data_IF_131211350999
#
_entry.id   IF_131211350999
#
_cell.length_a   1.000
_cell.length_b   1.000
_cell.length_c   1.000
_cell.angle_alpha   90.00
_cell.angle_beta   90.00
_cell.angle_gamma   90.00
#
_symmetry.space_group_name_H-M   'P 1'
#
loop_
_entity.id
_entity.type
_entity.pdbx_description
1 polymer ?
#
# COMPACT_ATOMS: atom_id res chain seq x y z
N UNK A 1 -2.74 -22.82 -30.15
CA UNK A 1 -1.62 -22.94 -29.03
C UNK A 1 -2.30 -23.65 -28.01
N UNK A 2 -3.62 -24.08 -27.90
CA UNK A 2 -4.66 -25.01 -27.04
C UNK A 2 -5.03 -26.19 -27.79
N UNK A 3 -4.31 -26.78 -28.76
CA UNK A 3 -4.63 -28.17 -29.15
C UNK A 3 -4.45 -29.30 -28.19
N UNK A 4 -3.09 -29.02 -27.43
CA UNK A 4 -3.23 -30.13 -26.74
C UNK A 4 -3.72 -29.59 -25.19
N UNK A 5 -4.40 -30.82 -24.84
CA UNK A 5 -5.36 -30.80 -23.90
C UNK A 5 -4.58 -30.11 -22.51
N UNK A 6 -3.05 -30.59 -22.24
CA UNK A 6 -2.41 -30.01 -20.93
C UNK A 6 -2.23 -28.52 -21.56
N UNK A 7 -1.84 -27.78 -22.73
CA UNK A 7 -1.66 -26.53 -22.77
C UNK A 7 -3.14 -25.73 -22.25
N UNK A 8 -4.46 -26.77 -22.78
CA UNK A 8 -5.68 -25.71 -22.35
C UNK A 8 -5.78 -26.03 -20.34
N UNK A 9 -5.47 -27.10 -20.09
CA UNK A 9 -5.67 -27.62 -18.83
C UNK A 9 -5.03 -26.26 -17.90
N UNK A 10 -3.19 -26.34 -18.53
CA UNK A 10 -2.66 -25.05 -17.60
C UNK A 10 -2.94 -23.78 -17.24
N UNK A 11 -4.28 -23.51 -18.88
CA UNK A 11 -4.31 -21.96 -19.18
C UNK A 11 -5.34 -21.74 -18.03
N UNK A 12 -6.45 -23.03 -17.57
CA UNK A 12 -7.90 -22.52 -17.54
C UNK A 12 -7.55 -22.50 -15.79
N UNK A 13 -6.02 -23.49 -15.42
CA UNK A 13 -5.53 -23.51 -14.08
C UNK A 13 -4.85 -22.04 -13.84
N UNK A 14 -4.15 -21.82 -14.36
CA UNK A 14 -3.60 -20.62 -14.59
C UNK A 14 -4.57 -19.46 -14.19
N UNK A 15 -5.00 -19.20 -14.97
CA UNK A 15 -6.63 -18.23 -15.45
C UNK A 15 -7.79 -18.16 -13.67
N UNK A 16 -8.19 -19.28 -13.85
CA UNK A 16 -8.82 -19.85 -12.45
C UNK A 16 -8.21 -19.61 -11.00
N UNK A 17 -6.77 -19.50 -10.96
CA UNK A 17 -6.22 -19.46 -9.45
C UNK A 17 -5.97 -17.65 -9.77
N UNK A 18 -5.41 -17.42 -10.37
CA UNK A 18 -5.22 -16.14 -10.63
C UNK A 18 -6.33 -15.30 -10.33
N UNK A 19 -7.44 -15.18 -10.67
CA UNK A 19 -8.82 -15.02 -10.88
C UNK A 19 -9.38 -15.22 -8.72
N UNK A 20 -9.59 -16.40 -8.63
CA UNK A 20 -9.10 -16.59 -7.50
C UNK A 20 -8.50 -15.97 -6.17
N UNK A 21 -7.30 -15.77 -6.57
CA UNK A 21 -6.55 -15.14 -5.30
C UNK A 21 -6.99 -13.24 -5.76
N UNK A 22 -7.05 -13.04 -6.82
CA UNK A 22 -7.59 -11.46 -6.88
C UNK A 22 -9.40 -11.31 -6.14
N UNK A 23 -10.20 -12.14 -6.17
CA UNK A 23 -11.50 -12.04 -5.47
C UNK A 23 -11.30 -12.41 -4.26
N UNK A 24 -10.34 -13.17 -3.85
CA UNK A 24 -10.28 -13.61 -2.21
C UNK A 24 -9.31 -12.26 -1.50
N UNK A 25 -8.52 -11.65 -2.14
CA UNK A 25 -7.97 -10.45 -1.11
C UNK A 25 -8.77 -9.16 -1.76
N UNK A 26 -9.53 -9.12 -2.87
CA UNK A 26 -10.22 -8.03 -3.01
C UNK A 26 -11.65 -7.95 -1.62
N UNK A 27 -11.82 -9.14 -1.59
CA UNK A 27 -13.12 -9.38 -0.26
C UNK A 27 -11.99 -9.21 1.25
N UNK A 28 -11.02 -9.06 1.48
CA UNK A 28 -10.41 -8.85 2.52
C UNK A 28 -10.08 -7.33 2.43
N UNK A 29 -9.91 -6.74 1.04
CA UNK A 29 -9.48 -5.26 1.21
C UNK A 29 -10.94 -4.38 1.33
N UNK A 30 -12.21 -4.97 1.05
CA UNK A 30 -13.13 -4.28 0.89
C UNK A 30 -14.15 -4.52 2.36
N UNK A 31 -14.10 -5.79 3.03
CA UNK A 31 -14.61 -5.77 4.38
C UNK A 31 -14.14 -6.16 5.50
N UNK A 32 -12.84 -6.50 5.42
CA UNK A 32 -12.03 -6.07 7.05
C UNK A 32 -11.69 -4.87 7.30
N UNK A 33 -11.73 -4.83 8.45
CA UNK A 33 -11.45 -3.29 9.15
C UNK A 33 -10.09 -3.18 9.16
N UNK A 34 -9.75 -1.71 8.20
CA UNK A 34 -8.30 -1.68 7.77
C UNK A 34 -7.13 -1.47 9.27
N UNK A 35 -7.74 -1.22 10.65
CA UNK A 35 -7.21 -1.32 12.40
C UNK A 35 -7.62 -0.09 13.08
N UNK A 36 -8.69 -0.32 13.24
CA UNK A 36 -9.36 1.00 14.15
C UNK A 36 -8.72 1.11 15.30
N UNK A 37 -7.86 2.66 15.41
CA UNK A 37 -7.23 2.62 17.16
C UNK A 37 -8.74 2.51 18.23
N UNK A 38 -8.49 1.40 19.13
CA UNK A 38 -8.96 1.96 19.94
C UNK A 38 -9.94 2.94 20.42
N UNK A 39 -11.04 2.76 21.07
CA UNK A 39 -11.96 3.95 21.42
C UNK A 39 -13.63 3.88 21.41
N UNK A 40 -14.29 3.40 21.14
CA UNK A 40 -15.74 3.48 21.40
C UNK A 40 -15.99 1.52 21.92
N UNK A 41 -15.87 1.08 22.54
CA UNK A 41 -17.01 -0.14 23.35
C UNK A 41 -16.77 -0.27 25.08
N UNK A 42 -17.72 0.77 25.33
CA UNK A 42 -17.53 1.05 26.91
C UNK A 42 -18.01 -0.08 27.49
N UNK A 43 -16.64 -0.78 27.66
CA UNK A 43 -17.20 -2.08 29.22
C UNK A 43 -16.28 -2.58 29.87
N UNK A 44 -14.77 -1.78 29.33
CA UNK A 44 -14.07 -2.34 30.59
C UNK A 44 -12.76 -1.96 30.58
N UNK A 45 -12.77 -0.51 30.15
CA UNK A 45 -11.32 0.64 29.71
C UNK A 45 -11.18 1.45 30.92
N UNK A 46 -11.82 1.36 32.18
CA UNK A 46 -11.27 2.39 33.56
C UNK A 46 -10.39 2.30 33.63
N UNK A 47 -9.21 1.68 34.13
CA UNK A 47 -8.18 1.28 34.47
C UNK A 47 -7.09 1.46 33.44
N UNK A 48 -7.61 1.35 32.33
CA UNK A 48 -6.71 1.73 31.32
C UNK A 48 -6.82 3.56 30.64
N UNK A 49 -7.62 3.55 30.73
CA UNK A 49 -8.23 5.01 30.69
C UNK A 49 -7.13 6.36 31.52
N UNK A 50 -7.19 5.72 33.06
CA UNK A 50 -6.64 6.47 34.15
C UNK A 50 -5.08 6.37 34.07
N UNK A 51 -4.80 5.47 33.41
CA UNK A 51 -3.70 4.81 32.98
C UNK A 51 -2.97 6.16 32.17
N UNK A 52 -3.76 6.26 30.90
CA UNK A 52 -3.66 6.82 29.84
C UNK A 52 -3.69 8.15 30.02
N UNK A 53 -4.72 8.57 31.15
CA UNK A 53 -4.79 9.90 31.56
C UNK A 53 -3.94 10.78 32.57
N UNK A 54 -3.27 9.27 33.34
CA UNK A 54 -2.51 10.03 34.13
C UNK A 54 -0.84 9.84 33.31
N UNK A 55 -0.67 9.84 32.00
CA UNK A 55 0.46 10.20 31.38
C UNK A 55 0.51 11.82 31.66
N UNK A 56 1.47 12.43 32.23
CA UNK A 56 2.19 13.53 32.55
C UNK A 56 1.81 14.42 30.93
N UNK A 57 0.67 15.54 31.23
CA UNK A 57 0.99 16.62 29.62
C UNK A 57 1.23 16.77 29.05
N UNK A 58 2.79 16.73 29.30
CA UNK A 58 4.00 16.89 28.26
C UNK A 58 3.67 16.16 26.93
N UNK A 59 3.64 14.62 27.32
CA UNK A 59 3.50 14.11 26.15
C UNK A 59 2.17 13.91 25.25
N UNK A 60 0.99 14.02 26.23
CA UNK A 60 -0.31 14.13 25.45
C UNK A 60 -0.71 15.70 24.76
N UNK A 61 0.05 16.76 24.98
CA UNK A 61 0.61 18.01 24.48
C UNK A 61 1.62 18.30 22.98
N UNK A 62 2.24 16.88 22.62
CA UNK A 62 3.27 16.69 21.85
C UNK A 62 2.15 16.75 20.35
N UNK A 63 1.92 18.01 19.74
CA UNK A 63 1.21 17.66 18.19
C UNK A 63 1.45 16.62 17.18
N UNK A 64 0.34 15.76 17.26
CA UNK A 64 0.61 14.48 16.14
C UNK A 64 0.03 13.60 17.17
N UNK A 65 0.08 13.22 18.39
CA UNK A 65 -0.01 12.29 19.47
C UNK A 65 -1.66 11.77 19.95
N UNK A 66 -2.35 12.92 19.60
CA UNK A 66 -4.06 13.30 19.99
C UNK A 66 -4.80 13.43 18.70
N UNK A 67 -5.93 13.10 18.53
CA UNK A 67 -6.77 13.06 17.15
C UNK A 67 -7.93 14.41 17.59
N UNK A 68 -8.03 15.32 17.59
CA UNK A 68 -9.01 16.02 18.21
C UNK A 68 -10.25 15.70 17.34
N UNK A 69 -10.34 14.96 16.06
CA UNK A 69 -11.66 14.83 15.99
C UNK A 69 -12.30 13.47 16.64
N UNK A 70 -11.75 12.75 16.41
CA UNK A 70 -12.10 11.14 17.33
C UNK A 70 -12.15 11.35 18.85
N UNK A 71 -11.14 12.70 19.52
CA UNK A 71 -11.00 12.52 21.11
C UNK A 71 -10.47 11.63 21.41
N UNK A 72 -8.74 11.13 21.02
CA UNK A 72 -8.40 9.82 21.23
C UNK A 72 -6.96 10.03 20.88
N UNK A 73 -6.17 9.57 22.28
CA UNK A 73 -4.54 9.28 21.50
C UNK A 73 -4.53 8.45 20.27
N UNK A 74 -3.64 8.94 19.47
CA UNK A 74 -3.43 8.81 18.01
C UNK A 74 -1.81 7.80 18.22
N UNK A 75 -1.94 6.01 17.73
CA UNK A 75 -0.63 5.73 17.44
C UNK A 75 0.10 6.54 16.95
N UNK A 76 1.66 5.73 17.02
CA UNK A 76 2.33 6.10 15.48
C UNK A 76 1.65 5.70 14.14
N UNK A 77 1.94 6.12 13.21
CA UNK A 77 1.64 6.06 11.80
C UNK A 77 0.05 6.03 11.81
N UNK A 78 -0.48 5.99 12.53
CA UNK A 78 -2.15 6.34 12.76
C UNK A 78 -2.26 7.75 12.07
N UNK A 79 -3.23 7.85 10.64
CA UNK A 79 -4.33 8.74 10.25
C UNK A 79 -5.65 8.60 10.34
N UNK A 80 -6.19 10.45 10.80
CA UNK A 80 -7.54 10.17 10.76
C UNK A 80 -8.22 10.90 9.38
N UNK A 81 -9.01 9.63 8.69
CA UNK A 81 -9.54 9.74 7.65
C UNK A 81 -10.85 10.17 7.85
N UNK A 82 -11.07 11.64 6.98
CA UNK A 82 -12.28 12.00 6.64
C UNK A 82 -13.61 11.12 6.35
N UNK A 83 -12.96 10.73 5.29
CA UNK A 83 -14.44 9.76 4.49
C UNK A 83 -14.47 8.81 5.49
N UNK A 84 -13.97 7.86 6.09
CA UNK A 84 -14.11 7.12 6.84
C UNK A 84 -14.75 7.67 8.32
N UNK A 85 -14.50 8.67 8.49
CA UNK A 85 -14.90 9.37 10.11
C UNK A 85 -13.99 9.10 11.22
N UNK A 86 -12.81 8.23 10.89
CA UNK A 86 -12.15 7.74 12.06
C UNK A 86 -10.96 7.44 12.01
N UNK A 87 -9.77 7.23 12.92
CA UNK A 87 -8.50 7.00 12.92
C UNK A 87 -8.45 5.49 12.48
N UNK A 88 -7.53 5.32 11.39
CA UNK A 88 -6.86 4.21 11.34
C UNK A 88 -5.46 3.66 11.07
N UNK A 89 -5.23 3.03 12.18
CA UNK A 89 -3.73 2.04 12.12
C UNK A 89 -2.87 2.29 10.99
N UNK A 90 -1.67 2.41 11.21
CA UNK A 90 -0.63 2.42 9.84
C UNK A 90 -1.54 2.37 8.54
N UNK A 91 -1.87 3.91 7.98
CA UNK A 91 -3.03 4.14 7.11
C UNK A 91 -1.91 4.61 5.88
N UNK A 92 -2.34 3.90 4.85
CA UNK A 92 -1.47 4.08 3.73
C UNK A 92 -2.34 5.14 2.97
N UNK A 93 -3.39 5.20 2.52
CA UNK A 93 -4.69 6.08 1.79
C UNK A 93 -6.12 5.19 2.18
N UNK A 94 -7.06 6.35 1.60
CA UNK A 94 -8.28 6.20 1.74
C UNK A 94 -8.42 5.52 -0.25
N UNK A 95 -9.11 4.62 0.03
CA UNK A 95 -9.24 3.54 -1.66
C UNK A 95 -10.75 3.32 -2.10
N UNK A 96 -11.25 4.72 -3.15
CA UNK A 96 -12.73 5.06 -2.97
C UNK A 96 -12.96 3.54 -3.91
N UNK A 97 -12.40 2.78 -4.26
CA UNK A 97 -12.08 1.69 -5.78
C UNK A 97 -11.93 0.10 -4.85
N UNK A 98 -11.98 0.03 -3.53
CA UNK A 98 -11.84 -0.88 -2.78
C UNK A 98 -13.22 -0.68 -1.79
N UNK A 99 -14.34 -0.62 -2.46
CA UNK A 99 -15.25 -0.06 -1.43
C UNK A 99 -15.60 1.22 -0.48
N UNK A 100 -14.77 1.52 -0.77
CA UNK A 100 -14.93 3.55 0.07
C UNK A 100 -14.24 3.35 0.94
N UNK A 101 -13.19 2.06 1.35
CA UNK A 101 -12.54 1.60 2.62
C UNK A 101 -11.41 2.17 2.63
N UNK A 102 -10.50 2.68 3.63
CA UNK A 102 -9.49 2.82 3.99
C UNK A 102 -8.16 1.24 3.55
N UNK A 103 -7.03 1.58 3.32
CA UNK A 103 -5.72 0.60 2.88
C UNK A 103 -5.08 0.93 4.32
N UNK A 104 -5.31 0.16 5.35
CA UNK A 104 -4.29 0.12 6.48
C UNK A 104 -3.58 -1.15 7.17
N UNK A 105 -2.84 -0.88 8.63
CA UNK A 105 -2.29 -1.83 9.04
C UNK A 105 -2.89 -3.55 8.59
N UNK A 106 -4.01 -3.70 8.52
CA UNK A 106 -4.94 -4.65 8.75
C UNK A 106 -5.01 -5.27 7.22
N UNK A 107 -4.91 -4.35 6.29
CA UNK A 107 -5.75 -4.58 4.99
C UNK A 107 -4.62 -4.19 4.19
N UNK A 108 -3.58 -3.92 4.15
CA UNK A 108 -2.10 -3.89 3.42
C UNK A 108 -1.68 -4.41 2.88
N UNK A 109 -1.49 -5.87 3.18
CA UNK A 109 -0.93 -6.81 2.79
C UNK A 109 -1.83 -7.47 1.63
N UNK A 110 -3.48 -7.84 2.14
CA UNK A 110 -3.70 -8.51 1.16
C UNK A 110 -4.06 -7.41 -0.29
N UNK A 111 -4.00 -6.18 0.05
CA UNK A 111 -4.15 -4.81 -1.06
C UNK A 111 -2.52 -5.08 -1.64
N UNK A 112 -1.39 -5.50 -1.13
CA UNK A 112 -0.33 -5.74 -2.36
C UNK A 112 -0.38 -7.23 -2.91
N UNK A 113 -1.30 -8.04 -2.39
CA UNK A 113 -1.14 -9.50 -2.62
C UNK A 113 -2.42 -9.12 -4.35
N UNK A 114 -3.30 -8.31 -3.96
CA UNK A 114 -4.93 -7.98 -5.11
C UNK A 114 -3.78 -7.08 -5.75
N UNK A 115 -2.86 -6.15 -5.44
CA UNK A 115 -2.38 -5.61 -6.91
C UNK A 115 -1.48 -6.63 -7.55
N UNK A 116 -0.99 -7.44 -7.30
CA UNK A 116 0.14 -8.86 -7.59
C UNK A 116 -0.86 -9.46 -8.10
N UNK A 117 -1.88 -10.00 -7.79
CA UNK A 117 -2.51 -11.28 -8.54
C UNK A 117 -3.52 -10.56 -9.76
N UNK A 118 -3.86 -9.20 -9.49
CA UNK A 118 -4.39 -8.24 -10.67
C UNK A 118 -3.49 -7.89 -12.12
N UNK A 119 -2.35 -7.61 -11.54
CA UNK A 119 -1.02 -7.18 -12.75
C UNK A 119 -0.49 -8.64 -12.97
N UNK A 120 -0.31 -10.04 -12.65
CA UNK A 120 -0.52 -11.79 -13.38
C UNK A 120 -1.30 -12.01 -14.18
N UNK A 121 -2.56 -11.77 -13.58
CA UNK A 121 -3.85 -11.89 -14.42
C UNK A 121 -4.25 -11.33 -15.53
N UNK A 122 -3.82 -9.67 -15.47
CA UNK A 122 -3.96 -8.80 -17.20
C UNK A 122 -2.44 -9.17 -17.46
N UNK A 123 -1.49 -9.34 -17.11
CA UNK A 123 -0.21 -9.49 -17.98
C UNK A 123 -0.47 -11.08 -18.97
N UNK A 124 -1.02 -11.99 -18.30
CA UNK A 124 -0.85 -13.49 -18.50
C UNK A 124 -2.26 -13.46 -19.74
N UNK A 125 -3.40 -12.78 -19.32
CA UNK A 125 -4.53 -12.72 -20.00
C UNK A 125 -4.35 -11.69 -21.95
N UNK A 126 -3.29 -10.83 -21.56
CA UNK A 126 -2.88 -9.75 -22.35
C UNK A 126 -1.98 -10.54 -23.32
N UNK A 127 -0.80 -11.40 -22.67
CA UNK A 127 0.31 -12.31 -23.45
C UNK A 127 -0.59 -13.20 -24.57
N UNK A 128 -1.63 -14.28 -24.03
CA UNK A 128 -2.51 -14.91 -24.78
C UNK A 128 -3.04 -14.63 -25.84
N UNK A 129 -3.78 -13.34 -25.20
CA UNK A 129 -4.95 -12.70 -26.16
C UNK A 129 -4.11 -12.23 -27.69
N UNK A 130 -2.61 -11.68 -27.17
CA UNK A 130 -2.12 -10.91 -28.55
C UNK A 130 -1.79 -12.31 -28.93
N UNK A 131 -0.76 -13.50 -28.62
CA UNK A 131 -0.50 -14.44 -29.08
C UNK A 131 -1.78 -15.01 -30.18
N UNK A 132 -3.12 -15.16 -29.70
CA UNK A 132 -4.25 -15.49 -30.22
C UNK A 132 -4.24 -14.82 -31.79
N UNK A 133 -4.55 -13.35 -31.30
CA UNK A 133 -4.82 -12.22 -31.89
C UNK A 133 -4.01 -12.25 -33.31
N UNK A 134 -2.20 -12.55 -32.90
CA UNK A 134 -1.10 -12.99 -34.26
C UNK A 134 -1.56 -13.95 -35.32
N UNK A 135 -2.11 -15.17 -34.40
CA UNK A 135 -2.49 -16.17 -35.39
C UNK A 135 -3.13 -16.36 -35.88
N UNK A 136 -4.30 -15.90 -35.48
CA UNK A 136 -5.53 -15.38 -35.85
C UNK A 136 -5.40 -14.46 -37.39
N UNK A 137 -4.79 -13.54 -37.07
CA UNK A 137 -4.35 -12.45 -38.79
C UNK A 137 -3.09 -13.20 -39.47
N UNK A 138 -2.04 -14.63 -38.72
CA UNK A 138 -1.43 -14.70 -39.97
C UNK A 138 -2.11 -15.97 -40.82
N UNK A 139 -3.52 -17.15 -40.10
CA UNK A 139 -3.89 -17.83 -40.97
C UNK A 139 -5.00 -17.90 -40.49
N UNK A 140 -5.88 -17.25 -41.44
CA UNK A 140 -7.47 -16.75 -41.46
C UNK A 140 -8.32 -18.24 -41.85
N UNK A 141 -7.50 -19.05 -42.63
CA UNK A 141 -7.83 -20.09 -43.08
C UNK A 141 -8.06 -21.20 -42.41
N UNK A 142 -7.75 -21.34 -40.51
CA UNK A 142 -7.28 -22.42 -39.72
C UNK A 142 -9.07 -22.40 -39.03
N UNK A 143 -8.90 -21.31 -38.42
CA UNK A 143 -10.16 -20.61 -37.69
C UNK A 143 -11.87 -21.20 -37.97
N UNK A 144 -11.78 -21.09 -39.44
CA UNK A 144 -12.80 -21.83 -40.36
C UNK A 144 -12.42 -23.13 -40.31
N UNK A 145 -11.83 -24.05 -40.34
CA UNK A 145 -11.42 -25.49 -40.27
C UNK A 145 -11.79 -25.88 -38.76
N UNK A 146 -11.55 -25.73 -37.64
CA UNK A 146 -11.88 -25.47 -36.34
C UNK A 146 -13.22 -25.34 -35.65
N UNK A 147 -13.90 -24.75 -36.42
CA UNK A 147 -15.32 -25.18 -36.30
C UNK A 147 -16.50 -26.13 -37.23
N UNK A 148 -14.98 -26.62 -38.20
CA UNK A 148 -15.73 -27.87 -38.94
C UNK A 148 -15.25 -29.15 -38.03
N UNK A 149 -14.49 -29.14 -37.12
CA UNK A 149 -13.57 -30.71 -37.03
C UNK A 149 -14.52 -30.82 -35.33
N UNK A 150 -15.30 -29.94 -35.06
CA UNK A 150 -15.77 -30.20 -33.91
C UNK A 150 -18.01 -30.88 -33.77
N UNK A 151 -18.32 -30.33 -35.22
CA UNK A 151 -19.37 -30.51 -35.39
C UNK A 151 -20.02 -31.40 -36.93
N UNK A 152 -20.37 -32.70 -35.91
CA UNK A 152 -20.63 -33.15 -37.52
C UNK A 152 -21.77 -32.83 -38.32
N UNK A 153 -22.10 -32.06 -38.37
CA UNK A 153 -22.94 -30.97 -39.33
C UNK A 153 -22.17 -30.33 -40.27
N UNK A 154 -23.06 -29.60 -41.57
CA UNK A 154 -22.83 -28.76 -42.50
C UNK A 154 -22.63 -27.75 -41.69
N UNK A 155 -21.54 -27.11 -41.43
CA UNK A 155 -21.36 -25.52 -40.27
C UNK A 155 -21.41 -24.72 -41.73
N UNK A 156 -22.45 -23.69 -42.04
CA UNK A 156 -22.08 -22.81 -42.60
C UNK A 156 -21.33 -22.06 -42.37
N UNK A 157 -19.92 -21.62 -43.64
CA UNK A 157 -18.68 -20.49 -43.28
C UNK A 157 -18.97 -19.63 -42.88
N UNK A 158 -19.90 -18.92 -41.87
CA UNK A 158 -19.55 -18.16 -41.42
C UNK A 158 -17.91 -17.73 -40.78
N UNK A 159 -17.26 -16.95 -41.39
CA UNK A 159 -15.99 -16.26 -40.47
C UNK A 159 -16.79 -15.98 -39.10
N UNK A 160 -16.39 -16.62 -38.08
CA UNK A 160 -16.42 -16.24 -36.55
C UNK A 160 -15.33 -14.96 -36.99
N UNK A 161 -15.89 -13.58 -36.79
CA UNK A 161 -15.46 -12.20 -36.37
C UNK A 161 -15.29 -12.29 -35.32
N UNK A 162 -16.37 -12.83 -34.54
CA UNK A 162 -16.56 -12.81 -32.79
C UNK A 162 -15.47 -12.59 -32.17
N UNK A 163 -14.97 -14.02 -32.48
CA UNK A 163 -13.53 -14.71 -31.49
C UNK A 163 -12.10 -13.33 -31.63
N UNK A 164 -11.74 -13.25 -33.05
CA UNK A 164 -10.63 -11.96 -33.02
C UNK A 164 -11.25 -10.75 -32.21
N UNK A 165 -12.07 -10.36 -32.44
CA UNK A 165 -12.56 -8.90 -32.06
C UNK A 165 -12.45 -8.78 -30.20
N UNK A 166 -13.15 -10.31 -29.64
CA UNK A 166 -13.08 -10.23 -28.27
C UNK A 166 -11.45 -10.37 -27.63
N UNK A 167 -10.63 -11.16 -28.67
CA UNK A 167 -9.39 -11.25 -28.24
C UNK A 167 -8.36 -9.99 -28.33
N UNK A 168 -8.70 -9.34 -29.35
CA UNK A 168 -8.76 -7.69 -29.28
C UNK A 168 -8.62 -7.21 -28.07
N UNK A 169 -10.36 -6.65 -27.62
CA UNK A 169 -10.62 -6.10 -26.39
C UNK A 169 -10.00 -6.56 -25.56
N UNK A 170 -10.12 -8.09 -25.45
CA UNK A 170 -8.78 -8.88 -23.43
C UNK A 170 -7.94 -8.26 -23.91
N UNK A 171 -6.87 -8.71 -25.40
CA UNK A 171 -5.35 -7.82 -25.45
C UNK A 171 -5.25 -6.30 -24.75
N UNK A 172 -6.26 -5.49 -25.29
CA UNK A 172 -6.48 -4.18 -25.25
C UNK A 172 -7.01 -3.75 -23.62
N UNK A 173 -7.74 -4.15 -22.98
CA UNK A 173 -7.91 -4.35 -21.72
C UNK A 173 -6.33 -4.99 -20.77
N UNK A 174 -5.88 -6.09 -20.99
CA UNK A 174 -5.07 -6.76 -19.89
C UNK A 174 -3.91 -5.79 -20.67
N UNK A 175 -3.36 -4.99 -21.78
CA UNK A 175 -2.49 -4.22 -21.67
C UNK A 175 -2.58 -3.24 -20.70
N UNK A 176 -3.78 -2.22 -20.64
CA UNK A 176 -4.29 -1.38 -20.21
C UNK A 176 -4.02 -1.38 -18.33
N UNK A 177 -4.55 -2.30 -17.93
CA UNK A 177 -4.63 -2.66 -17.02
C UNK A 177 -3.38 -3.27 -15.99
N UNK A 178 -2.33 -4.18 -17.19
CA UNK A 178 -1.05 -3.94 -16.50
C UNK A 178 -0.24 -2.83 -16.48
N UNK A 179 -0.40 -2.05 -17.66
CA UNK A 179 0.61 -0.58 -17.71
C UNK A 179 -0.18 0.26 -16.39
N UNK A 180 -1.37 0.42 -16.12
CA UNK A 180 -2.02 1.13 -14.84
C UNK A 180 -1.58 0.41 -13.74
N UNK A 181 -1.60 -0.75 -13.27
CA UNK A 181 -1.67 -1.41 -11.95
C UNK A 181 -0.67 -1.94 -11.63
N UNK A 182 0.30 -2.47 -12.48
CA UNK A 182 1.66 -2.87 -12.59
C UNK A 182 2.76 -1.79 -12.77
N UNK A 183 3.08 -0.45 -12.27
CA UNK A 183 3.49 0.77 -11.50
C UNK A 183 3.36 0.79 -10.25
N UNK A 184 1.74 0.72 -10.34
CA UNK A 184 1.50 1.00 -8.77
C UNK A 184 1.59 0.10 -7.52
N UNK A 185 1.59 -0.94 -8.27
CA UNK A 185 2.46 -2.29 -7.60
C UNK A 185 3.62 -2.37 -7.65
N UNK A 186 4.51 -1.91 -8.38
CA UNK A 186 6.04 -1.21 -8.04
C UNK A 186 6.32 -0.33 -7.15
N UNK A 187 5.20 0.63 -7.50
CA UNK A 187 5.37 1.56 -6.36
C UNK A 187 6.01 1.31 -4.52
N UNK A 188 3.90 0.27 -4.38
CA UNK A 188 3.99 -0.12 -3.39
C UNK A 188 5.07 -1.23 -3.08
N UNK A 189 6.19 -2.12 -3.98
CA UNK A 189 6.76 -2.81 -3.66
C UNK A 189 8.10 -1.93 -3.30
N UNK A 190 8.13 -0.41 -3.69
CA UNK A 190 9.14 -0.03 -2.88
C UNK A 190 9.48 0.86 -1.46
N UNK A 191 7.64 0.61 -1.08
CA UNK A 191 7.28 1.35 -0.22
C UNK A 191 7.89 0.35 0.97
N UNK A 192 7.13 -0.64 0.88
CA UNK A 192 7.25 -1.83 1.54
C UNK A 192 9.41 -1.66 1.73
N UNK A 193 9.64 -2.00 1.18
CA UNK A 193 11.28 -2.20 0.34
C UNK A 193 11.39 -1.29 1.91
N UNK A 194 11.11 0.08 1.73
CA UNK A 194 11.27 1.49 2.36
C UNK A 194 11.04 2.03 3.88
N UNK A 195 9.97 0.84 4.20
CA UNK A 195 8.89 0.81 4.82
C UNK A 195 8.32 1.98 5.03
N UNK A 196 7.83 2.34 4.35
CA UNK A 196 6.94 4.35 4.30
C UNK A 196 5.56 3.84 4.20
N UNK A 197 4.78 4.13 4.26
CA UNK A 197 3.26 4.45 4.00
C UNK A 197 3.10 5.55 3.07
N UNK A 198 1.83 5.34 1.83
CA UNK A 198 1.71 6.61 0.89
C UNK A 198 1.88 8.02 1.84
N UNK A 199 1.23 8.13 2.71
CA UNK A 199 1.36 9.34 3.41
C UNK A 199 2.63 9.75 3.88
N UNK A 200 3.42 9.22 4.07
CA UNK A 200 4.71 9.43 4.74
C UNK A 200 5.83 9.65 3.71
N UNK A 201 5.50 9.37 2.35
CA UNK A 201 6.39 9.89 1.25
C UNK A 201 5.64 11.26 0.48
N UNK A 202 4.13 11.19 0.77
CA UNK A 202 3.90 12.73 0.45
C UNK A 202 3.76 13.45 1.13
N UNK A 203 3.78 13.39 2.24
CA UNK A 203 4.08 14.50 3.66
C UNK A 203 5.07 14.31 4.54
N UNK A 204 6.08 14.60 3.95
CA UNK A 204 7.76 14.79 4.37
C UNK A 204 7.81 15.86 6.40
N UNK A 205 6.99 16.45 6.26
CA UNK A 205 6.74 17.06 7.20
C UNK A 205 6.00 15.87 8.18
N UNK A 206 5.55 15.33 7.92
CA UNK A 206 5.47 14.46 9.26
C UNK A 206 6.36 13.94 9.97
N UNK A 207 7.72 14.07 9.54
CA UNK A 207 8.94 13.67 10.41
C UNK A 207 9.18 14.84 11.53
N UNK A 208 8.62 16.03 11.32
CA UNK A 208 8.46 17.19 12.54
C UNK A 208 7.88 16.23 13.94
N UNK A 209 6.86 16.01 13.83
CA UNK A 209 6.41 14.89 15.01
C UNK A 209 7.27 13.98 15.68
N UNK A 210 8.42 13.49 15.37
CA UNK A 210 9.08 12.84 15.50
C UNK A 210 10.77 13.76 16.24
N UNK A 211 10.55 14.96 16.47
CA UNK A 211 11.45 15.46 16.75
C UNK A 211 11.55 15.47 18.64
N UNK A 212 12.83 14.96 18.18
CA UNK A 212 12.75 15.20 20.10
C UNK A 212 12.66 16.80 20.70
N UNK A 213 12.78 16.85 21.81
CA UNK A 213 12.78 18.67 22.29
C UNK A 213 13.65 19.52 22.06
N UNK A 214 13.11 20.65 21.43
CA UNK A 214 14.08 21.81 20.74
C UNK A 214 14.90 22.06 21.59
N UNK A 215 16.50 21.96 20.91
CA UNK A 215 17.64 22.59 22.00
C UNK A 215 17.30 23.86 21.56
N UNK A 216 17.87 24.93 23.03
CA UNK A 216 17.82 26.07 23.47
C UNK A 216 17.08 26.77 23.25
N UNK A 217 16.90 27.89 24.41
CA UNK A 217 15.94 29.15 24.65
C UNK A 217 16.00 30.17 23.61
N UNK A 218 15.40 30.87 23.03
CA UNK A 218 14.81 32.25 22.17
C UNK A 218 14.82 32.11 20.74
N UNK A 219 14.14 30.78 20.41
CA UNK A 219 13.02 30.67 18.76
C UNK A 219 11.72 30.99 19.29
N UNK A 220 11.11 31.06 17.89
CA UNK A 220 9.86 31.23 17.59
C UNK A 220 8.89 29.75 16.98
N UNK A 221 9.83 28.66 16.90
CA UNK A 221 9.02 27.50 16.54
C UNK A 221 8.13 27.37 17.94
N UNK A 222 7.45 26.46 17.52
CA UNK A 222 6.66 25.64 18.50
C UNK A 222 7.06 24.30 18.94
N UNK A 223 6.80 23.60 19.77
CA UNK A 223 7.50 22.11 19.88
C UNK A 223 6.56 20.81 20.17
N UNK A 224 6.72 20.03 18.77
CA UNK A 224 7.19 20.08 17.74
C UNK A 224 6.58 21.12 17.03
N UNK A 225 7.49 22.10 15.84
CA UNK A 225 7.42 22.37 14.77
C UNK A 225 6.12 22.24 14.06
N UNK A 226 5.72 23.27 14.01
CA UNK A 226 4.27 23.27 12.71
C UNK A 226 5.05 23.51 11.00
N UNK A 227 4.64 22.81 10.13
CA UNK A 227 4.88 22.96 8.73
C UNK A 227 4.75 24.62 7.99
N UNK A 228 3.56 25.16 8.89
CA UNK A 228 3.31 26.85 8.51
C UNK A 228 4.71 28.23 9.46
N UNK A 229 5.08 27.68 10.18
CA UNK A 229 5.94 28.11 11.22
C UNK A 229 7.49 28.20 10.24
N UNK A 230 7.84 26.69 9.39
CA UNK A 230 8.79 27.53 8.70
C UNK A 230 9.51 28.37 7.50
N UNK A 231 10.44 28.69 7.34
CA UNK A 231 10.87 29.07 6.28
C UNK A 231 11.45 28.16 5.40
N UNK A 232 11.52 29.26 4.38
CA UNK A 232 11.69 28.33 3.16
C UNK A 232 13.51 27.00 3.01
N UNK A 233 14.63 27.94 3.60
CA UNK A 233 15.54 26.93 4.35
C UNK A 233 14.98 25.88 5.10
N UNK A 234 14.55 26.10 6.53
CA UNK A 234 13.54 25.00 6.95
C UNK A 234 13.39 24.14 6.60
N UNK A 235 12.30 24.52 5.58
CA UNK A 235 11.42 23.32 4.72
C UNK A 235 12.51 22.91 3.92
N UNK A 236 13.63 23.04 3.59
CA UNK A 236 14.46 22.37 2.42
C UNK A 236 15.34 21.48 3.57
N UNK A 237 15.61 22.26 4.39
CA UNK A 237 16.23 21.17 5.48
C UNK A 237 15.56 20.06 6.49
N UNK A 238 14.15 19.95 6.18
CA UNK A 238 13.25 19.09 6.52
C UNK A 238 13.16 17.96 5.78
N UNK A 239 12.92 17.97 4.12
CA UNK A 239 12.87 17.29 2.63
C UNK A 239 14.30 16.62 2.47
N UNK A 240 15.72 17.26 3.16
CA UNK A 240 16.52 16.42 3.22
C UNK A 240 16.76 15.82 4.05
N UNK A 241 16.53 15.78 5.04
CA UNK A 241 16.59 15.14 6.61
C UNK A 241 15.99 14.05 6.13
N UNK A 242 14.90 14.08 5.57
CA UNK A 242 13.71 13.12 4.98
C UNK A 242 14.18 12.25 4.33
N UNK A 243 14.88 12.69 3.00
CA UNK A 243 14.97 12.03 1.75
C UNK A 243 16.80 11.00 2.79
N UNK A 244 17.42 11.40 3.82
CA UNK A 244 18.15 10.82 4.49
C UNK A 244 18.27 9.63 5.77
N UNK A 245 16.60 10.19 6.17
CA UNK A 245 16.56 9.42 6.84
C UNK A 245 14.56 8.54 6.71
N UNK A 246 15.19 7.45 6.30
CA UNK A 246 13.86 6.48 6.16
C UNK A 246 13.54 6.18 7.78
N UNK A 247 12.94 6.40 8.27
CA UNK A 247 12.65 6.39 9.55
C UNK A 247 12.21 5.11 10.66
N UNK A 248 10.99 4.45 9.61
CA UNK A 248 11.44 2.79 9.59
C UNK A 248 11.68 2.10 9.19
N UNK A 249 12.72 2.17 7.99
CA UNK A 249 13.94 1.36 7.56
C UNK A 249 14.57 0.31 8.37
N UNK A 250 14.50 -0.66 8.48
CA UNK A 250 15.29 -1.32 9.27
C UNK A 250 15.50 -2.79 8.20
N UNK A 251 16.17 -1.99 6.93
CA UNK A 251 16.65 -3.10 5.87
C UNK A 251 15.50 -3.82 5.39
N UNK A 252 15.69 -4.19 4.19
CA UNK A 252 15.08 -5.19 3.27
C UNK A 252 14.32 -6.13 4.02
N UNK A 253 14.95 -7.24 4.61
CA UNK A 253 14.37 -8.27 5.40
C UNK A 253 13.08 -7.93 6.11
N UNK A 254 13.99 -6.78 7.47
CA UNK A 254 13.14 -6.51 8.59
C UNK A 254 11.86 -5.48 7.79
N UNK A 255 11.37 -4.92 6.80
CA UNK A 255 10.83 -4.36 6.33
C UNK A 255 9.40 -4.87 6.12
N UNK A 256 9.95 -5.72 5.13
CA UNK A 256 9.03 -7.21 4.56
C UNK A 256 8.35 -8.15 5.45
N UNK A 257 9.14 -8.31 6.41
CA UNK A 257 8.85 -9.17 7.55
C UNK A 257 7.60 -8.35 8.91
N UNK A 258 7.85 -7.12 8.17
CA UNK A 258 6.73 -6.33 8.74
C UNK A 258 5.42 -6.15 8.55
N UNK A 259 5.36 -6.77 7.18
CA UNK A 259 4.21 -6.53 6.49
C UNK A 259 3.43 -7.82 6.17
N UNK A 260 4.78 -9.01 6.06
CA UNK A 260 4.22 -10.53 5.75
C UNK A 260 4.33 -11.13 6.97
N UNK A 261 5.03 -10.84 7.82
CA UNK A 261 4.96 -11.51 9.08
C UNK A 261 6.06 -13.10 9.28
N UNK A 262 6.81 -12.64 8.11
CA UNK A 262 7.91 -14.07 7.96
C UNK A 262 9.22 -13.43 7.87
N UNK A 263 10.18 -13.92 8.12
CA UNK A 263 11.97 -13.36 7.78
C UNK A 263 12.35 -13.98 6.44
N UNK A 264 11.18 -15.41 6.69
CA UNK A 264 12.42 -16.27 5.25
C UNK A 264 11.39 -16.45 4.04
N UNK A 265 12.34 -15.85 2.90
CA UNK A 265 11.86 -16.04 1.57
C UNK A 265 10.86 -17.20 1.00
N UNK A 266 10.41 -18.38 1.99
CA UNK A 266 10.02 -19.46 1.79
C UNK A 266 8.08 -19.13 2.05
N UNK A 267 8.43 -18.43 3.72
CA UNK A 267 7.03 -17.60 4.08
C UNK A 267 6.94 -16.59 3.08
N UNK A 268 7.04 -15.81 2.46
CA UNK A 268 6.64 -14.91 1.94
C UNK A 268 5.77 -15.35 0.57
N UNK A 269 6.60 -16.59 -0.16
CA UNK A 269 5.66 -17.37 -0.89
C UNK A 269 4.25 -18.14 -0.51
N UNK A 270 4.43 -18.44 1.10
CA UNK A 270 2.83 -18.71 1.13
C UNK A 270 2.09 -17.73 1.74
N UNK A 271 2.61 -16.62 2.04
CA UNK A 271 1.78 -15.48 2.23
C UNK A 271 1.32 -14.73 0.99
N UNK A 272 2.43 -14.87 0.10
CA UNK A 272 1.79 -14.05 -1.36
C UNK A 272 1.03 -15.01 -2.10
N UNK A 273 0.24 -16.21 -1.46
CA UNK A 273 -0.29 -17.20 -2.02
C UNK A 273 -1.84 -17.48 -1.40
N UNK A 274 -1.59 -17.36 0.46
CA UNK A 274 -2.53 -17.66 0.99
C UNK A 274 -2.92 -16.51 1.65
N UNK A 275 -2.52 -15.60 1.52
CA UNK A 275 -2.69 -14.29 2.42
C UNK A 275 -2.45 -13.84 3.56
N UNK A 276 -1.94 -13.00 4.23
CA UNK A 276 -1.75 -12.94 5.52
C UNK A 276 -2.61 -11.39 6.47
N UNK A 277 -2.31 -10.92 8.01
CA UNK A 277 -2.52 -10.15 8.18
C UNK A 277 -0.93 -9.77 8.52
N UNK A 278 -0.58 -8.24 8.43
CA UNK A 278 0.36 -7.70 9.11
C UNK A 278 0.69 -8.03 10.75
N UNK A 279 2.19 -8.68 10.90
CA UNK A 279 2.42 -9.12 12.35
C UNK A 279 2.05 -7.71 12.85
N UNK A 280 2.19 -7.74 14.49
CA UNK A 280 2.06 -6.38 15.28
C UNK A 280 0.98 -5.83 15.26
N UNK A 281 0.74 -5.27 16.33
CA UNK A 281 -0.77 -4.46 16.82
C UNK A 281 -0.58 -3.23 16.21
N UNK A 282 0.13 -2.71 15.26
CA UNK A 282 -0.27 -1.58 14.54
C UNK A 282 -0.01 0.07 15.52
N UNK A 283 0.47 -0.85 16.54
CA UNK A 283 0.94 0.95 17.53
C UNK A 283 1.97 1.40 17.55
N UNK A 284 2.96 -0.05 17.52
CA UNK A 284 4.47 0.51 17.36
C UNK A 284 5.12 -0.76 16.50
N UNK A 285 6.56 0.59 16.02
CA UNK A 285 6.79 -0.42 14.81
C UNK A 285 8.80 -0.06 15.05
N UNK A 286 9.43 -0.71 15.06
CA UNK A 286 11.13 -0.86 15.03
C UNK A 286 11.26 0.20 13.98
N UNK A 287 12.69 1.47 14.96
CA UNK A 287 13.03 2.40 13.80
C UNK A 287 14.05 2.18 13.71
N UNK A 288 14.35 2.81 12.21
CA UNK A 288 16.05 3.09 11.83
C UNK A 288 17.08 3.20 13.26
N UNK A 289 17.89 2.37 13.70
CA UNK A 289 18.98 2.74 14.60
C UNK A 289 19.48 4.09 14.73
N UNK A 290 19.87 4.66 13.21
CA UNK A 290 20.68 6.28 12.82
C UNK A 290 19.32 7.09 13.13
N UNK A 291 17.99 6.88 13.51
CA UNK A 291 16.94 7.29 13.54
C UNK A 291 17.26 8.78 14.44
N UNK A 292 17.52 8.80 15.33
CA UNK A 292 16.96 9.42 16.94
C UNK A 292 18.49 10.35 16.41
N UNK A 293 19.64 10.14 15.88
CA UNK A 293 20.70 11.19 15.19
C UNK A 293 20.93 12.31 14.56
N UNK A 294 19.95 11.70 13.47
CA UNK A 294 19.17 12.63 12.21
C UNK A 294 18.61 13.60 12.92
N UNK A 295 17.29 13.20 13.91
CA UNK A 295 16.58 13.95 14.28
C UNK A 295 16.83 14.82 15.16
N UNK A 296 17.87 14.60 16.51
CA UNK A 296 18.44 15.21 17.02
C UNK A 296 19.21 16.67 15.98
N UNK A 297 20.67 16.03 15.32
CA UNK A 297 20.78 16.91 13.87
C UNK A 297 20.01 17.94 13.36
N UNK A 298 18.63 17.93 12.93
CA UNK A 298 17.93 18.31 12.57
C UNK A 298 16.87 19.18 13.48
N UNK A 299 16.47 19.06 14.71
CA UNK A 299 16.12 19.79 15.93
C UNK A 299 17.07 20.97 16.25
N UNK A 300 18.77 20.85 16.13
CA UNK A 300 19.62 21.62 16.54
C UNK A 300 19.87 22.77 15.14
N UNK A 301 19.49 22.06 14.13
CA UNK A 301 19.99 23.00 12.52
C UNK A 301 18.76 24.02 12.79
N UNK A 302 17.21 23.37 12.56
CA UNK A 302 16.00 24.49 12.76
C UNK A 302 16.30 25.66 13.75
N UNK A 303 16.33 25.00 14.87
CA UNK A 303 16.72 26.24 15.83
C UNK A 303 17.95 27.69 15.19
N UNK A 304 18.90 26.92 15.22
CA UNK A 304 20.10 27.59 14.20
C UNK A 304 19.35 29.04 13.17
N UNK A 305 18.68 27.97 12.26
CA UNK A 305 18.19 29.07 11.07
C UNK A 305 17.22 30.16 11.93
N UNK A 306 16.38 29.67 12.81
CA UNK A 306 15.77 30.70 13.33
C UNK A 306 16.01 31.56 13.75
N UNK A 307 17.40 31.82 14.51
CA UNK A 307 17.66 32.93 15.61
C UNK A 307 18.94 33.47 14.15
N UNK A 308 19.47 32.80 13.24
CA UNK A 308 19.83 33.70 12.28
C UNK A 308 19.18 34.68 11.30
N UNK A 309 17.72 34.19 11.21
CA UNK A 309 16.41 35.22 10.83
C UNK A 309 16.63 36.29 11.39
N UNK A 310 16.82 36.69 12.59
CA UNK A 310 16.37 37.59 13.37
C UNK A 310 17.56 38.58 13.58
N UNK A 311 19.00 38.44 13.09
CA UNK A 311 20.16 39.11 13.37
C UNK A 311 19.48 39.85 11.95
#
# INVERSE_FOLDING_TARGET
MLHSPLFFAIHLCVTYTLTFLAFSSLIVCVARDPGPVAGTQQSEDEETSLREALMPDVELNVPGRWCRKCWAPKPERTHHCSACGRCVLKMDHHCPWLGNNCIGHRTYPAFLHFLLSVTLLALYIAIISIFALIYAFNDPYVMVRHSLTIARQPVEIGQDVNTPIHELFLAALGVIFSMVIGPFLGYHVYLVSTNQTTLETISPFLLLKHLPKLPFEGHDLSDPPLESELSAPQRRLVKDAYQAIHLYDIGWRGNWAQVLGCEQFSGWVIRLWCGGASPGDGKYFPRNPNAESVLARLATELVKIDRQGHQ
#
